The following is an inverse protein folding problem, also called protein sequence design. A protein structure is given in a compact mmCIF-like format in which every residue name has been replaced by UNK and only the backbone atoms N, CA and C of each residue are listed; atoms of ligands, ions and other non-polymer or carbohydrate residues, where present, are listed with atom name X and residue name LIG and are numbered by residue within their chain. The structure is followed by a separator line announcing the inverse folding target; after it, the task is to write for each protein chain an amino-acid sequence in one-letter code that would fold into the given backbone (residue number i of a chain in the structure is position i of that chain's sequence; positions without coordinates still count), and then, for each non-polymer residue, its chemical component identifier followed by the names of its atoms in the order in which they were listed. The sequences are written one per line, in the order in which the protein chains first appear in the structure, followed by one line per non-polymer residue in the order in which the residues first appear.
data_IF_453426948495
#
_entry.id   IF_453426948495
#
_cell.length_a   1.000
_cell.length_b   1.000
_cell.length_c   1.000
_cell.angle_alpha   90.00
_cell.angle_beta   90.00
_cell.angle_gamma   90.00
#
_symmetry.space_group_name_H-M   'P 1'
#
loop_
_entity.id
_entity.type
_entity.pdbx_description
1 polymer ?
#
# COMPACT_ATOMS: atom_id res chain seq x y z
N UNK A 1 19.82 -44.77 36.21
CA UNK A 1 20.45 -44.32 35.13
C UNK A 1 19.15 -43.54 34.06
N UNK A 2 19.35 -42.01 34.43
CA UNK A 2 18.76 -41.16 33.83
C UNK A 2 19.35 -40.86 32.76
N UNK A 3 18.33 -40.87 31.25
CA UNK A 3 18.38 -40.40 30.20
C UNK A 3 18.08 -38.96 30.70
N UNK A 4 18.91 -37.72 30.27
CA UNK A 4 19.21 -36.75 29.61
C UNK A 4 17.85 -36.36 29.05
N UNK A 5 16.64 -35.42 29.44
CA UNK A 5 15.78 -35.06 28.05
C UNK A 5 16.67 -33.97 27.50
N UNK A 6 16.70 -34.14 25.92
CA UNK A 6 17.17 -33.20 25.40
C UNK A 6 16.19 -31.77 25.22
N UNK A 7 16.85 -30.48 25.36
CA UNK A 7 15.85 -29.30 25.31
C UNK A 7 15.24 -29.18 23.95
N UNK A 8 14.22 -29.37 23.80
CA UNK A 8 12.97 -29.25 22.84
C UNK A 8 13.13 -27.61 22.32
N UNK A 9 14.65 -27.49 21.55
CA UNK A 9 14.51 -26.13 20.87
C UNK A 9 13.11 -26.23 19.53
N UNK A 10 12.05 -25.94 20.13
CA UNK A 10 11.28 -25.07 19.20
C UNK A 10 10.37 -24.41 19.33
N UNK A 11 10.56 -23.52 20.08
CA UNK A 11 9.96 -21.95 20.41
C UNK A 11 10.44 -21.69 19.06
N UNK A 12 9.73 -22.14 17.99
CA UNK A 12 9.25 -21.09 16.88
C UNK A 12 9.36 -19.52 17.02
N UNK A 13 10.01 -18.88 16.87
CA UNK A 13 9.95 -17.46 17.08
C UNK A 13 8.39 -16.97 16.22
N UNK A 14 7.55 -16.71 17.06
CA UNK A 14 5.93 -16.56 16.66
C UNK A 14 6.08 -14.93 16.55
N UNK A 15 6.97 -14.38 16.10
CA UNK A 15 6.93 -13.82 15.45
C UNK A 15 5.70 -12.91 14.50
N UNK A 16 5.03 -11.96 15.31
CA UNK A 16 3.47 -12.09 14.20
C UNK A 16 4.10 -11.71 12.82
N UNK A 17 3.29 -12.34 11.79
CA UNK A 17 4.19 -11.84 10.54
C UNK A 17 3.89 -10.76 10.17
N UNK A 18 4.49 -9.74 9.63
CA UNK A 18 4.31 -8.39 9.29
C UNK A 18 3.11 -8.54 8.30
N UNK A 19 2.32 -7.94 8.81
CA UNK A 19 0.54 -7.69 7.35
C UNK A 19 1.27 -6.34 7.33
N UNK A 20 1.27 -6.35 5.62
CA UNK A 20 1.47 -5.51 4.94
C UNK A 20 0.72 -5.36 3.34
N UNK A 21 0.49 -4.48 3.05
CA UNK A 21 -0.04 -3.78 1.70
C UNK A 21 0.84 -3.09 0.82
N UNK A 22 0.88 -3.10 -0.61
CA UNK A 22 1.21 -2.68 -2.03
C UNK A 22 0.20 -1.40 -2.06
N UNK A 23 0.86 -0.32 -2.35
CA UNK A 23 0.05 0.27 -2.74
C UNK A 23 0.91 0.93 -4.08
N UNK A 24 -0.57 1.61 -4.89
CA UNK A 24 0.00 1.96 -6.21
C UNK A 24 -0.05 3.98 -6.21
N UNK A 25 0.84 4.60 -5.91
CA UNK A 25 -0.01 6.09 -5.63
C UNK A 25 -0.48 6.55 -7.60
N UNK A 26 -1.29 7.28 -7.56
CA UNK A 26 -1.87 8.29 -9.00
C UNK A 26 -2.30 9.24 -8.13
N UNK A 27 -2.53 10.45 -9.28
CA UNK A 27 -2.65 11.53 -9.10
C UNK A 27 -3.56 12.03 -9.62
N UNK A 28 -4.42 12.69 -9.40
CA UNK A 28 -5.86 13.22 -10.30
C UNK A 28 -5.40 14.19 -10.54
N UNK A 29 -5.07 14.58 -11.65
CA UNK A 29 -5.22 15.99 -12.64
C UNK A 29 -6.96 17.00 -12.83
N UNK A 30 -6.06 18.24 -13.15
CA UNK A 30 -7.46 19.54 -13.32
C UNK A 30 -8.54 18.73 -14.17
N UNK A 31 -7.97 18.19 -14.79
CA UNK A 31 -9.34 17.17 -16.19
C UNK A 31 -9.97 16.31 -15.95
N UNK A 32 -10.03 15.95 -14.46
CA UNK A 32 -10.88 15.18 -13.51
C UNK A 32 -9.74 13.72 -13.35
N UNK A 33 -9.13 13.25 -14.70
CA UNK A 33 -8.60 12.34 -15.27
C UNK A 33 -7.15 11.69 -13.94
N UNK A 34 -6.70 10.84 -13.57
CA UNK A 34 -5.81 9.69 -13.12
C UNK A 34 -4.60 9.87 -13.90
N UNK A 35 -3.12 10.08 -13.03
CA UNK A 35 -1.77 9.99 -13.49
C UNK A 35 -0.92 9.21 -12.91
N UNK A 36 -0.11 8.54 -13.54
CA UNK A 36 1.10 7.91 -12.64
C UNK A 36 2.12 8.70 -12.48
N UNK A 37 3.02 8.39 -11.22
CA UNK A 37 4.47 9.66 -10.79
C UNK A 37 5.42 10.37 -12.15
N UNK A 38 4.99 9.21 -13.36
CA UNK A 38 5.86 9.80 -14.53
C UNK A 38 5.14 9.87 -15.58
N UNK A 39 3.90 10.59 -15.10
CA UNK A 39 3.10 11.10 -15.98
C UNK A 39 1.95 10.22 -17.10
N UNK A 40 2.06 9.14 -17.18
CA UNK A 40 1.13 8.55 -17.88
C UNK A 40 0.06 8.44 -18.15
N UNK A 41 -0.70 8.22 -18.33
CA UNK A 41 -2.44 8.36 -17.98
C UNK A 41 -3.30 6.95 -17.31
N UNK A 42 -3.93 6.79 -15.88
CA UNK A 42 -3.93 5.86 -15.38
C UNK A 42 -6.04 5.41 -15.92
N UNK A 43 -6.00 4.80 -16.29
CA UNK A 43 -7.67 4.39 -16.58
C UNK A 43 -7.50 2.91 -15.24
N UNK A 44 -8.12 2.94 -14.18
CA UNK A 44 -8.38 2.13 -13.00
C UNK A 44 -9.75 1.47 -13.47
N UNK A 45 -10.30 1.28 -14.11
CA UNK A 45 -11.61 0.85 -14.82
C UNK A 45 -11.41 0.39 -16.28
N UNK A 46 -10.31 0.33 -16.69
CA UNK A 46 -9.49 -0.77 -18.21
C UNK A 46 -9.49 -2.24 -17.87
N UNK A 47 -9.69 -2.78 -18.95
CA UNK A 47 -9.37 -4.11 -18.85
C UNK A 47 -7.80 -4.44 -18.75
N UNK A 48 -7.20 -3.55 -19.48
CA UNK A 48 -5.48 -4.03 -19.33
C UNK A 48 -5.03 -2.83 -19.82
N UNK A 49 -3.49 -2.60 -19.29
CA UNK A 49 -2.95 -1.49 -19.20
C UNK A 49 -1.61 -1.39 -20.45
N UNK A 50 -1.24 -0.71 -21.07
CA UNK A 50 0.02 -0.83 -21.60
C UNK A 50 1.62 -0.94 -20.54
N UNK A 51 2.08 -1.86 -21.26
CA UNK A 51 3.48 -2.32 -20.99
C UNK A 51 4.21 -0.99 -20.61
N UNK A 52 4.16 -0.01 -20.94
CA UNK A 52 5.03 0.90 -20.06
C UNK A 52 4.58 1.41 -18.98
N UNK A 53 3.10 2.11 -18.87
CA UNK A 53 2.66 2.29 -17.88
C UNK A 53 2.47 0.98 -17.04
N UNK A 54 2.35 -0.07 -17.00
CA UNK A 54 2.24 -1.13 -15.96
C UNK A 54 4.00 -1.32 -15.47
N UNK A 55 5.13 -0.94 -16.42
CA UNK A 55 6.34 -0.74 -15.37
C UNK A 55 6.44 0.52 -14.70
N UNK A 56 5.75 1.72 -15.12
CA UNK A 56 5.76 2.98 -14.51
C UNK A 56 5.08 3.03 -13.43
N UNK A 57 3.90 2.33 -13.37
CA UNK A 57 2.98 1.79 -11.94
C UNK A 57 4.00 1.14 -10.81
N UNK A 58 4.47 -0.15 -11.38
CA UNK A 58 5.54 -1.12 -10.80
C UNK A 58 6.77 -0.44 -9.86
N UNK A 59 7.47 0.36 -10.71
CA UNK A 59 8.44 1.65 -10.27
C UNK A 59 8.03 2.45 -8.81
N UNK A 60 7.05 2.85 -9.42
CA UNK A 60 6.29 3.78 -7.76
C UNK A 60 5.68 3.16 -6.91
N UNK A 61 5.50 1.52 -6.54
CA UNK A 61 4.56 0.96 -5.69
C UNK A 61 5.35 1.01 -4.32
N UNK A 62 4.62 1.48 -3.50
CA UNK A 62 5.10 1.55 -1.97
C UNK A 62 4.08 0.38 -0.78
N UNK A 63 5.28 -0.56 -0.49
CA UNK A 63 4.52 -1.23 0.77
C UNK A 63 4.39 -0.19 1.93
N UNK A 64 3.40 -0.77 2.68
CA UNK A 64 2.94 -0.16 3.73
C UNK A 64 2.58 -1.31 4.70
N UNK A 65 3.69 -1.00 6.32
CA UNK A 65 3.12 -2.30 7.09
C UNK A 65 2.70 -1.53 7.89
N UNK A 66 2.30 -2.87 9.34
CA UNK A 66 2.22 -2.80 10.45
C UNK A 66 2.75 -3.29 11.23
N UNK A 67 3.60 -3.00 12.33
CA UNK A 67 3.64 -1.37 13.09
C UNK A 67 4.21 -0.61 12.86
N UNK A 68 5.43 -0.74 11.39
CA UNK A 68 6.17 -0.05 11.23
C UNK A 68 5.88 1.59 10.63
N UNK A 69 4.80 1.27 9.81
CA UNK A 69 4.47 3.08 9.04
C UNK A 69 3.18 3.19 9.64
N UNK A 70 2.45 2.58 10.24
CA UNK A 70 1.14 2.79 10.54
C UNK A 70 0.53 1.29 11.61
N UNK A 71 -0.60 1.57 12.20
CA UNK A 71 -0.86 0.99 13.37
C UNK A 71 -2.24 -0.05 12.57
N UNK A 72 -2.08 -1.72 13.17
CA UNK A 72 -2.96 -2.42 12.46
C UNK A 72 -4.34 -2.12 12.08
N UNK A 73 -4.72 -1.08 13.00
CA UNK A 73 -6.39 -0.70 12.64
C UNK A 73 -6.20 -0.19 11.10
N UNK A 74 -5.15 1.05 10.85
CA UNK A 74 -5.03 1.47 9.90
C UNK A 74 -5.05 0.94 9.10
N UNK A 75 -3.71 -0.12 8.85
CA UNK A 75 -3.41 -0.80 8.07
C UNK A 75 -4.75 -1.75 7.55
N UNK A 76 -6.17 -2.75 8.21
CA UNK A 76 -7.06 -2.92 7.99
C UNK A 76 -7.90 -2.18 7.35
N UNK A 77 -7.82 -0.62 7.38
CA UNK A 77 -8.83 0.07 7.16
C UNK A 77 -8.22 0.66 5.75
N UNK A 78 -7.08 0.85 5.74
CA UNK A 78 -6.22 0.89 4.56
C UNK A 78 -6.80 -0.20 2.89
N UNK A 79 -6.49 -1.77 3.81
CA UNK A 79 -6.71 -2.66 2.93
C UNK A 79 -8.27 -2.88 2.22
N UNK A 80 -9.31 -2.48 3.22
CA UNK A 80 -10.49 -2.92 2.95
C UNK A 80 -11.26 -1.87 1.99
N UNK A 81 -10.39 -0.96 1.51
CA UNK A 81 -11.36 0.96 1.26
C UNK A 81 -10.30 1.14 0.14
N UNK A 82 -9.46 0.84 0.27
CA UNK A 82 -8.30 0.98 -1.14
C UNK A 82 -9.06 0.30 -2.35
N UNK A 83 -9.35 0.33 -3.41
CA UNK A 83 -9.65 -0.61 -4.42
C UNK A 83 -8.25 -1.37 -5.16
N UNK A 84 -8.76 -2.76 -5.28
CA UNK A 84 -7.96 -3.15 -6.42
C UNK A 84 -8.58 -3.27 -7.80
N UNK A 85 -7.75 -2.45 -8.87
CA UNK A 85 -8.33 -2.21 -10.01
C UNK A 85 -8.52 -3.69 -10.73
N UNK A 86 -9.16 -3.84 -11.71
CA UNK A 86 -9.28 -5.21 -12.45
C UNK A 86 -7.97 -5.04 -13.16
N UNK A 87 -7.77 -3.81 -13.75
CA UNK A 87 -6.28 -4.05 -14.94
C UNK A 87 -5.10 -4.08 -13.93
N UNK A 88 -4.83 -4.25 -12.67
CA UNK A 88 -3.03 -4.60 -11.77
C UNK A 88 -3.71 -6.14 -12.24
N UNK A 89 -4.97 -6.55 -11.26
CA UNK A 89 -4.75 -8.18 -11.36
C UNK A 89 -4.44 -8.65 -12.62
N UNK A 90 -5.07 -8.53 -13.57
CA UNK A 90 -4.37 -9.16 -14.95
C UNK A 90 -2.70 -8.62 -15.29
N UNK A 91 -2.23 -7.43 -15.32
CA UNK A 91 -1.10 -7.04 -15.48
C UNK A 91 0.35 -7.83 -14.85
N UNK A 92 -0.02 -8.81 -13.64
CA UNK A 92 0.81 -9.89 -13.05
C UNK A 92 1.71 -9.36 -12.05
N UNK A 93 2.26 -8.29 -12.52
CA UNK A 93 3.36 -7.61 -11.78
C UNK A 93 2.34 -6.84 -10.97
N UNK A 94 1.66 -5.83 -11.06
CA UNK A 94 0.52 -5.16 -9.87
C UNK A 94 -0.69 -5.97 -9.14
N UNK A 95 0.05 -7.20 -9.61
CA UNK A 95 -1.05 -8.49 -8.67
C UNK A 95 -1.49 -7.76 -7.62
N UNK A 96 -2.59 -8.08 -6.98
CA UNK A 96 -3.22 -7.68 -5.72
C UNK A 96 -2.66 -6.40 -5.19
N UNK A 97 -2.32 -5.26 -5.77
CA UNK A 97 -1.62 -3.97 -5.51
C UNK A 97 -2.91 -3.06 -5.62
N UNK A 98 -3.28 -2.06 -4.43
CA UNK A 98 -4.15 -1.48 -4.10
C UNK A 98 -3.90 0.11 -4.58
N UNK A 99 -5.04 0.64 -5.41
CA UNK A 99 -4.93 2.03 -6.00
C UNK A 99 -5.03 3.04 -5.10
N UNK A 100 -4.21 4.17 -4.87
CA UNK A 100 -3.81 4.71 -3.78
C UNK A 100 -4.54 6.35 -4.80
N UNK A 101 -5.60 7.00 -4.76
CA UNK A 101 -5.75 7.97 -5.50
C UNK A 101 -5.48 9.73 -4.71
N UNK A 102 -4.26 10.36 -5.14
CA UNK A 102 -3.61 11.36 -4.25
C UNK A 102 -4.12 12.83 -5.07
N UNK A 103 -4.78 13.64 -4.48
CA UNK A 103 -5.05 15.48 -5.19
C UNK A 103 -3.58 15.97 -5.88
N UNK A 104 -3.87 16.96 -6.12
CA UNK A 104 -3.00 18.05 -7.16
C UNK A 104 -1.54 17.90 -6.23
N UNK A 105 -1.83 17.67 -4.88
CA UNK A 105 -1.00 18.10 -3.64
C UNK A 105 -0.04 17.17 -3.07
N UNK A 106 -0.91 16.13 -3.64
CA UNK A 106 -0.20 14.84 -3.32
C UNK A 106 -0.77 14.39 -2.08
N UNK A 107 -2.32 14.27 -1.50
CA UNK A 107 -2.58 14.16 -0.06
C UNK A 107 -4.10 12.80 -0.62
N UNK A 108 -4.09 12.21 0.00
CA UNK A 108 -5.32 11.88 0.12
C UNK A 108 -5.76 11.68 1.80
N UNK A 109 -6.91 10.92 1.91
CA UNK A 109 -7.83 10.59 3.37
C UNK A 109 -8.26 9.66 3.24
N UNK A 110 -8.20 8.31 3.49
CA UNK A 110 -8.92 7.13 3.47
C UNK A 110 -9.52 6.46 4.84
N UNK A 111 -10.66 7.38 5.19
CA UNK A 111 -11.22 7.38 6.21
C UNK A 111 -10.46 8.41 7.62
N UNK A 112 -10.07 7.42 8.75
CA UNK A 112 -9.04 8.05 9.67
C UNK A 112 -7.68 7.75 9.06
N UNK A 113 -7.14 7.41 8.35
CA UNK A 113 -5.73 7.48 7.46
C UNK A 113 -5.23 8.81 6.84
N UNK A 114 -4.52 9.58 6.91
CA UNK A 114 -4.08 10.68 6.16
C UNK A 114 -3.10 10.28 5.64
N UNK A 115 -3.00 10.32 4.36
CA UNK A 115 -1.45 10.14 3.88
C UNK A 115 -1.60 11.38 2.46
N UNK A 116 0.25 11.26 2.64
CA UNK A 116 0.83 12.85 2.10
C UNK A 116 2.21 12.28 1.14
N UNK A 117 1.92 12.44 -0.16
CA UNK A 117 3.53 11.73 -0.98
C UNK A 117 4.33 13.30 -0.86
N UNK A 118 5.45 12.89 0.07
CA UNK A 118 6.55 13.90 0.05
C UNK A 118 7.97 13.74 -0.89
N UNK A 119 8.11 15.04 -1.42
CA UNK A 119 9.17 14.72 -2.81
C UNK A 119 10.35 13.57 -2.58
N UNK A 120 10.95 14.44 -1.23
CA UNK A 120 12.02 13.29 -1.18
C UNK A 120 12.03 12.12 0.23
N UNK A 121 10.89 11.67 0.81
CA UNK A 121 10.09 10.81 2.01
C UNK A 121 9.12 10.10 1.05
N UNK A 122 8.63 9.66 0.36
CA UNK A 122 7.81 9.17 -0.33
C UNK A 122 6.53 8.95 0.36
N UNK A 123 5.91 8.58 0.78
CA UNK A 123 4.74 8.55 1.24
C UNK A 123 4.65 8.38 2.52
N UNK A 124 4.11 9.62 3.42
CA UNK A 124 3.85 9.65 4.66
C UNK A 124 3.05 9.21 5.00
N UNK A 125 2.59 8.47 6.16
CA UNK A 125 1.08 8.51 6.21
C UNK A 125 0.99 8.73 7.96
N UNK A 126 -0.27 9.06 8.59
CA UNK A 126 -0.70 9.41 10.08
C UNK A 126 -2.05 9.12 10.26
N UNK A 127 -2.19 8.12 11.27
CA UNK A 127 -3.42 8.11 11.99
C UNK A 127 -3.74 8.83 12.17
N UNK A 128 -4.95 9.14 12.46
CA UNK A 128 -5.79 10.43 13.12
C UNK A 128 -6.73 9.43 14.02
N UNK A 129 -6.86 8.30 14.34
CA UNK A 129 -7.19 7.68 15.52
C UNK A 129 -6.84 7.78 16.68
N UNK A 130 -5.94 8.58 17.06
CA UNK A 130 -4.55 8.49 18.74
C UNK A 130 -4.73 9.92 19.19
N UNK A 131 -5.93 10.64 18.87
CA UNK A 131 -5.87 11.59 19.85
C UNK A 131 -7.30 11.52 21.16
N UNK A 132 -6.68 10.28 21.81
CA UNK A 132 -7.84 10.36 22.68
C UNK A 132 -6.56 10.51 23.86
N UNK A 133 -6.88 11.40 24.87
CA UNK A 133 -6.60 11.40 26.45
C UNK A 133 -6.83 10.14 27.27
#
# INVERSE_FOLDING_TARGET
MSQAGAPEADEAFDLPVEAAINVVPVWRVDSGGLRSRRGGIVDPEAETLDEELVLALADSVVTLSAPVDLSPRALTVLREQLPLPPAFDRSGSLRGHQLLELDAQGRAVVDEVAIHHHTTFGLLVRDRGGAQE
#
